data_IF_948685905023
#
_entry.id   IF_948685905023
#
_cell.length_a   1.000
_cell.length_b   1.000
_cell.length_c   1.000
_cell.angle_alpha   90.00
_cell.angle_beta   90.00
_cell.angle_gamma   90.00
#
_symmetry.space_group_name_H-M   'P 1'
#
loop_
_entity.id
_entity.type
_entity.pdbx_description
1 polymer ?
#
# COMPACT_ATOMS: atom_id res chain seq x y z
N UNK A 1 -12.61 -23.00 2.45
CA UNK A 1 -11.56 -22.15 2.33
C UNK A 1 -11.10 -22.08 0.78
N UNK A 2 -11.19 -22.72 -0.34
CA UNK A 2 -10.83 -22.32 -1.92
C UNK A 2 -11.31 -21.35 -2.08
N UNK A 3 -12.42 -21.22 -1.81
CA UNK A 3 -13.31 -20.01 -2.64
C UNK A 3 -13.13 -18.52 -2.05
N UNK A 4 -12.48 -18.40 -1.03
CA UNK A 4 -12.00 -17.11 -0.36
C UNK A 4 -10.40 -16.65 -0.71
N UNK A 5 -9.81 -17.58 -1.30
CA UNK A 5 -8.24 -17.54 -1.73
C UNK A 5 -9.06 -16.91 -3.27
N UNK A 6 -10.11 -18.05 -4.07
CA UNK A 6 -9.91 -17.18 -5.37
C UNK A 6 -10.60 -15.58 -5.56
N UNK A 7 -11.18 -15.15 -4.28
CA UNK A 7 -12.20 -13.76 -3.93
C UNK A 7 -10.36 -13.16 -4.20
N UNK A 8 -10.05 -13.65 -3.13
CA UNK A 8 -8.42 -12.45 -2.81
C UNK A 8 -7.77 -12.66 -4.56
N UNK A 9 -7.82 -13.77 -4.98
CA UNK A 9 -6.64 -13.66 -6.06
C UNK A 9 -7.56 -12.82 -7.13
N UNK A 10 -8.73 -13.21 -7.26
CA UNK A 10 -9.95 -11.98 -8.17
C UNK A 10 -9.48 -10.20 -7.80
N UNK A 11 -9.80 -10.11 -6.39
CA UNK A 11 -9.72 -9.34 -6.00
C UNK A 11 -8.02 -8.19 -6.58
N UNK A 12 -7.00 -9.11 -6.42
CA UNK A 12 -5.62 -8.63 -6.79
C UNK A 12 -5.69 -8.65 -8.26
N UNK A 13 -6.20 -9.23 -8.70
CA UNK A 13 -6.24 -8.97 -10.50
C UNK A 13 -6.69 -8.34 -10.63
N UNK A 14 -8.04 -8.18 -10.07
CA UNK A 14 -8.86 -7.21 -10.41
C UNK A 14 -8.17 -5.48 -10.51
N UNK A 15 -7.70 -5.47 -8.87
CA UNK A 15 -6.92 -4.37 -8.47
C UNK A 15 -5.76 -3.54 -9.48
N UNK A 16 -4.44 -4.98 -10.14
CA UNK A 16 -3.53 -4.60 -10.73
C UNK A 16 -4.02 -4.35 -12.04
N UNK A 17 -5.22 -4.79 -12.59
CA UNK A 17 -6.14 -4.41 -14.12
C UNK A 17 -6.62 -2.67 -13.76
N UNK A 18 -7.30 -2.44 -12.77
CA UNK A 18 -7.51 -1.37 -12.41
C UNK A 18 -6.31 0.11 -12.41
N UNK A 19 -5.52 -0.96 -11.88
CA UNK A 19 -3.90 0.16 -11.77
C UNK A 19 -3.35 0.68 -12.56
N UNK A 20 -3.41 -0.66 -13.62
CA UNK A 20 -2.55 -0.78 -14.96
C UNK A 20 -3.66 0.65 -15.85
N UNK A 21 -4.86 0.44 -16.22
CA UNK A 21 -6.32 0.76 -16.80
C UNK A 21 -5.87 2.34 -16.21
N UNK A 22 -5.74 2.72 -15.35
CA UNK A 22 -5.92 4.23 -14.68
C UNK A 22 -4.14 4.96 -14.97
N UNK A 23 -3.01 3.83 -14.98
CA UNK A 23 -2.29 4.19 -15.26
C UNK A 23 -1.50 4.76 -16.94
N UNK A 24 -2.86 4.54 -17.79
CA UNK A 24 -2.82 4.65 -19.44
C UNK A 24 -3.55 5.88 -19.60
N UNK A 25 -4.80 5.94 -19.16
CA UNK A 25 -5.30 6.92 -18.65
C UNK A 25 -4.41 8.50 -18.25
N UNK A 26 -4.11 8.21 -17.78
CA UNK A 26 -3.09 9.43 -16.99
C UNK A 26 -1.91 10.15 -17.48
N UNK A 27 -1.87 9.50 -18.74
CA UNK A 27 -0.84 10.64 -19.61
C UNK A 27 -0.36 11.61 -19.75
N UNK A 28 -2.04 12.27 -19.39
CA UNK A 28 -1.90 13.80 -19.34
C UNK A 28 -1.06 14.49 -17.81
N UNK A 29 0.14 14.82 -17.75
CA UNK A 29 0.94 15.17 -16.71
C UNK A 29 0.29 16.57 -16.03
N UNK A 30 -0.15 16.54 -15.10
CA UNK A 30 -0.63 18.17 -14.78
C UNK A 30 -2.12 17.98 -14.35
N UNK A 31 -3.21 17.34 -13.61
CA UNK A 31 -4.51 17.55 -13.29
C UNK A 31 -4.62 16.51 -11.80
N UNK A 32 -4.89 17.45 -11.34
CA UNK A 32 -5.20 16.85 -9.36
C UNK A 32 -5.76 15.52 -9.40
N UNK A 33 -6.58 15.23 -10.59
CA UNK A 33 -7.15 13.62 -10.37
C UNK A 33 -5.85 12.79 -10.98
N UNK A 34 -5.26 13.47 -11.72
CA UNK A 34 -3.92 12.76 -11.96
C UNK A 34 -3.07 12.04 -10.74
N UNK A 35 -2.89 13.15 -9.69
CA UNK A 35 -1.76 12.92 -8.57
C UNK A 35 -3.16 11.87 -7.65
N UNK A 36 -4.34 12.05 -7.90
CA UNK A 36 -5.04 11.23 -6.70
C UNK A 36 -4.85 9.54 -6.74
N UNK A 37 -4.99 9.48 -8.34
CA UNK A 37 -5.10 8.57 -9.02
C UNK A 37 -3.69 7.42 -9.09
N UNK A 38 -2.25 8.19 -8.99
CA UNK A 38 -0.84 7.62 -8.31
C UNK A 38 -0.95 7.68 -7.34
N UNK A 39 -1.35 8.43 -6.21
CA UNK A 39 -1.40 7.70 -4.53
C UNK A 39 -2.09 6.24 -4.63
N UNK A 40 -3.61 6.86 -4.93
CA UNK A 40 -4.10 5.40 -4.36
C UNK A 40 -3.66 4.52 -5.36
N UNK A 41 -2.70 4.23 -6.31
CA UNK A 41 -2.04 2.99 -7.14
C UNK A 41 -0.83 2.67 -6.18
N UNK A 42 -0.38 3.59 -5.56
CA UNK A 42 1.23 3.18 -5.23
C UNK A 42 0.87 2.89 -3.41
N UNK A 43 -0.50 3.01 -3.07
CA UNK A 43 -1.11 2.96 -1.77
C UNK A 43 -1.62 1.23 -2.20
N UNK A 44 -2.39 0.97 -3.13
CA UNK A 44 -3.21 -0.07 -3.56
C UNK A 44 -1.67 -0.89 -3.88
N UNK A 45 -0.63 -0.87 -4.45
CA UNK A 45 0.38 -1.78 -4.75
C UNK A 45 1.22 -2.01 -3.53
N UNK A 46 1.38 -1.17 -2.57
CA UNK A 46 2.03 -1.40 -1.26
C UNK A 46 1.02 -2.24 -0.58
N UNK A 47 -0.17 -2.58 -0.58
CA UNK A 47 -1.16 -3.19 0.23
C UNK A 47 -1.02 -4.93 0.09
N UNK A 48 -1.44 -4.56 -1.53
CA UNK A 48 -1.10 -6.05 -2.03
C UNK A 48 0.47 -6.59 -1.68
N UNK A 49 1.85 -5.65 -1.81
CA UNK A 49 2.82 -6.27 -1.49
C UNK A 49 3.34 -6.71 0.06
N UNK A 50 2.65 -5.90 0.39
CA UNK A 50 2.59 -6.28 2.19
C UNK A 50 1.49 -7.40 2.65
N UNK A 51 0.33 -7.49 1.80
CA UNK A 51 -0.35 -8.45 1.88
C UNK A 51 0.54 -9.68 1.39
N UNK A 52 0.76 -9.90 0.54
CA UNK A 52 1.41 -11.20 0.44
C UNK A 52 2.59 -11.20 0.76
N UNK A 53 3.75 -10.91 1.08
CA UNK A 53 5.21 -10.77 1.78
C UNK A 53 4.46 -11.12 3.18
N UNK A 54 3.58 -10.18 3.87
CA UNK A 54 3.13 -10.68 5.48
C UNK A 54 3.07 -12.14 5.48
N UNK A 55 1.59 -12.33 3.99
CA UNK A 55 0.92 -13.76 4.29
C UNK A 55 1.84 -14.63 4.06
N UNK A 56 3.01 -14.73 3.12
CA UNK A 56 3.88 -15.84 2.58
C UNK A 56 4.80 -15.97 3.84
N UNK A 57 5.43 -15.03 4.59
CA UNK A 57 6.04 -15.21 6.02
C UNK A 57 5.70 -15.65 7.21
N UNK A 58 4.07 -15.57 7.24
CA UNK A 58 2.71 -16.07 8.66
C UNK A 58 3.13 -17.57 7.64
N UNK A 59 2.44 -18.19 6.34
CA UNK A 59 2.53 -19.38 6.11
C UNK A 59 4.00 -20.15 6.42
N UNK A 60 5.18 -19.56 5.99
CA UNK A 60 6.15 -20.27 6.71
C UNK A 60 7.01 -19.96 8.24
N UNK A 61 5.91 -19.78 8.74
CA UNK A 61 6.27 -18.93 10.65
C UNK A 61 7.21 -18.04 10.74
N UNK A 62 7.30 -17.46 10.06
CA UNK A 62 8.61 -16.33 10.48
C UNK A 62 8.45 -15.34 11.27
N UNK A 63 6.52 -14.89 10.89
CA UNK A 63 6.34 -13.47 11.62
C UNK A 63 4.72 -13.77 11.88
N UNK A 64 4.23 -13.30 12.88
CA UNK A 64 3.00 -12.96 13.03
C UNK A 64 2.24 -11.60 11.81
N UNK A 65 1.61 -11.90 11.03
CA UNK A 65 1.30 -10.18 9.82
C UNK A 65 -0.30 -10.18 10.42
N UNK A 66 -0.94 -8.73 11.07
CA UNK A 66 -2.07 -8.23 10.82
C UNK A 66 -2.30 -7.47 9.20
N UNK A 67 -3.00 -7.51 8.97
CA UNK A 67 -3.48 -6.62 7.43
C UNK A 67 -4.00 -5.44 7.73
N UNK A 68 -4.94 -5.52 8.60
CA UNK A 68 -5.93 -4.91 9.73
C UNK A 68 -5.35 -3.62 9.38
N UNK A 69 -4.32 -3.58 10.32
CA UNK A 69 -3.81 -1.89 10.63
C UNK A 69 -3.15 -1.58 9.37
N UNK A 70 -2.32 -2.26 8.37
CA UNK A 70 -1.79 -1.96 7.10
C UNK A 70 -2.93 -1.45 6.77
N UNK A 71 -3.91 -1.57 6.43
CA UNK A 71 -5.45 -1.59 5.64
C UNK A 71 -5.83 0.23 5.86
N UNK A 72 -5.28 0.62 7.40
CA UNK A 72 -5.96 1.78 8.30
C UNK A 72 -4.58 2.45 7.89
N UNK A 73 -3.53 2.13 7.86
CA UNK A 73 -2.61 3.02 7.53
C UNK A 73 -2.65 3.40 6.03
N UNK A 74 -2.85 2.48 4.96
CA UNK A 74 -2.93 3.16 3.77
C UNK A 74 -4.14 3.90 3.57
N UNK A 75 -5.11 3.81 3.96
CA UNK A 75 -5.85 5.11 4.09
C UNK A 75 -5.54 6.53 4.37
N UNK A 76 -5.11 6.62 5.70
CA UNK A 76 -4.69 7.60 6.46
C UNK A 76 -3.80 8.78 5.65
N UNK A 77 -2.46 7.56 5.25
CA UNK A 77 -1.47 8.01 4.60
C UNK A 77 -0.93 8.02 3.07
N UNK A 78 -2.44 7.45 2.21
CA UNK A 78 -2.98 8.27 1.08
C UNK A 78 -3.53 9.06 1.02
N UNK A 79 -4.62 9.58 2.10
CA UNK A 79 -4.75 10.99 2.19
C UNK A 79 -3.84 11.99 2.48
N UNK A 80 -2.83 11.85 3.77
CA UNK A 80 -1.79 12.30 4.27
C UNK A 80 -0.91 13.03 2.87
N UNK A 81 -0.08 11.64 1.96
CA UNK A 81 0.25 11.78 0.82
C UNK A 81 -0.13 12.90 -0.64
N UNK A 82 -1.70 12.20 -0.51
CA UNK A 82 -2.19 13.36 -1.19
C UNK A 82 -2.63 14.76 -0.70
N UNK A 83 -2.46 15.22 0.32
CA UNK A 83 -2.39 16.42 0.85
C UNK A 83 -0.84 16.82 0.94
N UNK A 84 -0.09 16.40 0.91
CA UNK A 84 0.79 17.23 1.52
C UNK A 84 1.75 17.19 -0.20
N UNK A 85 1.28 16.44 -1.29
CA UNK A 85 1.91 16.57 -2.84
C UNK A 85 1.05 17.49 -3.64
N UNK A 86 -0.31 17.78 -3.10
CA UNK A 86 -0.99 19.16 -3.45
C UNK A 86 -0.04 20.44 -3.20
N UNK A 87 0.13 20.14 -1.13
CA UNK A 87 0.56 21.60 -1.19
C UNK A 87 2.13 21.92 -1.07
N UNK A 88 2.90 20.78 -1.15
CA UNK A 88 4.24 21.04 -1.18
C UNK A 88 4.75 20.73 -2.50
N UNK A 89 4.81 19.80 -2.97
CA UNK A 89 4.43 19.03 -4.62
C UNK A 89 4.83 17.74 -4.10
N UNK A 90 5.36 17.35 -5.13
CA UNK A 90 5.53 15.88 -5.70
C UNK A 90 6.38 14.93 -4.48
N UNK A 91 8.06 15.49 -4.78
CA UNK A 91 8.57 15.25 -3.76
C UNK A 91 8.67 14.69 -2.37
N UNK A 92 7.73 15.67 -1.28
CA UNK A 92 7.14 15.70 -0.32
C UNK A 92 5.89 14.49 0.03
N UNK A 93 5.45 14.46 -1.51
CA UNK A 93 3.83 13.11 -1.43
C UNK A 93 4.96 12.17 -1.02
N UNK A 94 6.03 12.26 -2.18
CA UNK A 94 6.98 10.48 -2.27
C UNK A 94 7.58 10.35 -0.78
N UNK A 95 8.08 11.64 -0.05
CA UNK A 95 8.64 11.02 1.16
C UNK A 95 7.83 10.91 2.48
N UNK A 96 6.55 11.13 1.85
CA UNK A 96 5.35 11.18 3.81
C UNK A 96 5.02 9.56 2.91
N UNK A 97 4.89 8.98 1.55
CA UNK A 97 4.60 7.33 1.30
C UNK A 97 5.79 6.42 1.70
N UNK A 98 6.98 6.80 1.88
CA UNK A 98 8.57 6.30 2.04
C UNK A 98 8.03 6.22 3.62
N UNK A 99 7.67 7.39 4.60
CA UNK A 99 7.84 7.19 5.82
C UNK A 99 6.79 6.00 6.28
N UNK A 100 5.74 6.58 5.71
CA UNK A 100 4.60 5.44 6.05
C UNK A 100 5.29 4.04 5.68
N UNK A 101 5.71 3.77 4.79
CA UNK A 101 6.35 2.07 4.51
C UNK A 101 7.40 1.68 5.59
N UNK A 102 8.24 2.72 5.89
CA UNK A 102 9.19 2.45 7.11
C UNK A 102 8.38 2.30 8.70
N UNK A 103 7.35 3.35 8.68
CA UNK A 103 6.60 3.23 10.11
C UNK A 103 6.20 2.07 9.94
N UNK A 104 5.52 1.10 9.01
CA UNK A 104 4.71 0.26 9.12
C UNK A 104 6.16 -0.61 9.09
N UNK A 105 6.64 -1.06 8.38
CA UNK A 105 8.34 -2.01 9.02
C UNK A 105 8.33 -1.59 10.07
N UNK A 106 8.82 -0.95 10.88
CA UNK A 106 8.55 -0.53 12.39
C UNK A 106 7.90 -1.55 13.03
N UNK A 107 6.58 -1.22 12.94
CA UNK A 107 5.55 -1.75 13.16
C UNK A 107 5.53 -3.92 13.29
N UNK A 108 5.62 -3.89 12.24
CA UNK A 108 5.85 -5.06 11.96
C UNK A 108 7.04 -5.85 12.54
N UNK A 109 8.35 -5.34 12.68
CA UNK A 109 9.65 -5.82 13.11
C UNK A 109 8.88 -5.36 14.84
N UNK A 110 8.10 -4.39 15.23
CA UNK A 110 8.12 -4.39 16.54
C UNK A 110 7.03 -5.53 17.21
N UNK A 111 5.94 -6.01 15.96
CA UNK A 111 5.14 -6.99 16.53
C UNK A 111 5.46 -8.50 16.80
N UNK A 112 7.18 -8.67 15.82
CA UNK A 112 7.34 -9.73 15.88
C UNK A 112 8.28 -10.06 16.81
N UNK A 113 8.62 -8.81 17.51
CA UNK A 113 10.08 -8.79 18.82
C UNK A 113 11.37 -8.72 18.57
N UNK A 114 11.54 -8.69 17.05
CA UNK A 114 12.69 -7.99 16.50
C UNK A 114 13.25 -6.80 17.04
N UNK A 115 13.01 -6.25 17.49
CA UNK A 115 13.21 -4.54 18.07
C UNK A 115 13.65 -4.14 19.35
N UNK A 116 13.10 -5.42 19.89
CA UNK A 116 13.43 -5.63 21.44
C UNK A 116 14.31 -6.49 21.82
N UNK A 117 14.87 -7.89 20.87
CA UNK A 117 15.75 -8.65 21.07
C UNK A 117 17.31 -8.25 21.12
#
# INVERSE_FOLDING_TARGET
MKRWIWLLIGTLVAGGLVSIAAARLTGRRGSRPATLISVVTMWLAAWVLWGFAGGLAAHYGVLTYDGTLFTLLAAGGGIWQYRTQIRQGRQQGLAVFVAAQLLWLGVVLWQNGVLIR
#
